data_IF_543123217165
#
_entry.id   IF_543123217165
#
_cell.length_a   1.000
_cell.length_b   1.000
_cell.length_c   1.000
_cell.angle_alpha   90.00
_cell.angle_beta   90.00
_cell.angle_gamma   90.00
#
_symmetry.space_group_name_H-M   'P 1'
#
loop_
_entity.id
_entity.type
_entity.pdbx_description
1 polymer ?
#
# COMPACT_ATOMS: atom_id res chain seq x y z
N UNK A 1 25.93 36.30 -2.41
CA UNK A 1 24.81 36.75 -3.70
C UNK A 1 23.45 35.86 -2.89
N UNK A 2 22.43 36.66 -3.18
CA UNK A 2 21.17 35.52 -2.64
C UNK A 2 20.70 34.73 -3.82
N UNK A 3 20.27 33.43 -3.22
CA UNK A 3 19.99 32.44 -4.30
C UNK A 3 18.66 33.01 -5.50
N UNK A 4 18.20 33.55 -5.40
CA UNK A 4 17.23 33.88 -6.60
C UNK A 4 17.89 34.95 -7.39
N UNK A 5 18.97 36.12 -7.37
CA UNK A 5 19.71 36.48 -8.02
C UNK A 5 20.60 35.63 -8.40
N UNK A 6 21.37 34.62 -7.82
CA UNK A 6 22.04 33.83 -8.79
C UNK A 6 21.37 32.46 -9.64
N UNK A 7 19.93 32.49 -9.55
CA UNK A 7 19.49 31.49 -10.49
C UNK A 7 18.96 32.50 -11.89
N UNK A 8 18.69 33.79 -11.36
CA UNK A 8 18.88 34.81 -12.56
C UNK A 8 19.97 34.94 -13.45
N UNK A 9 20.60 35.37 -12.91
CA UNK A 9 22.52 35.36 -14.07
C UNK A 9 22.44 33.87 -14.15
N UNK A 10 22.57 32.88 -14.00
CA UNK A 10 22.51 31.44 -14.93
C UNK A 10 21.94 31.19 -15.56
N UNK A 11 20.53 31.58 -15.30
CA UNK A 11 19.45 31.46 -16.92
C UNK A 11 19.87 32.46 -17.86
N UNK A 12 19.92 33.60 -17.36
CA UNK A 12 20.60 35.21 -18.55
C UNK A 12 21.82 34.12 -19.11
N UNK A 13 22.66 33.59 -18.74
CA UNK A 13 24.14 33.38 -18.80
C UNK A 13 23.83 31.81 -19.86
N UNK A 14 23.17 30.82 -19.49
CA UNK A 14 22.43 29.89 -20.78
C UNK A 14 21.74 30.24 -21.71
N UNK A 15 21.46 31.69 -21.87
CA UNK A 15 20.69 32.38 -22.96
C UNK A 15 18.79 31.93 -22.91
N UNK A 16 18.57 31.47 -21.70
CA UNK A 16 17.12 31.24 -21.49
C UNK A 16 16.40 32.22 -21.42
N UNK A 17 15.22 32.39 -22.19
CA UNK A 17 14.20 32.93 -21.56
C UNK A 17 12.87 33.07 -20.81
N UNK A 18 12.92 33.88 -20.02
CA UNK A 18 11.63 32.99 -19.05
C UNK A 18 9.94 32.56 -19.53
N UNK A 19 10.05 32.88 -21.54
CA UNK A 19 9.15 31.80 -21.77
C UNK A 19 9.64 30.51 -21.76
N UNK A 20 10.47 30.47 -21.90
CA UNK A 20 11.53 28.78 -22.55
C UNK A 20 11.40 28.15 -21.19
N UNK A 21 12.06 28.88 -20.29
CA UNK A 21 12.14 28.32 -19.19
C UNK A 21 11.04 27.88 -18.21
N UNK A 22 9.81 28.78 -18.75
CA UNK A 22 8.47 27.95 -18.34
C UNK A 22 8.22 26.76 -18.65
N UNK A 23 8.31 26.46 -20.41
CA UNK A 23 8.32 25.33 -21.14
C UNK A 23 9.30 24.24 -20.63
N UNK A 24 10.31 24.66 -19.92
CA UNK A 24 11.56 23.59 -19.69
C UNK A 24 11.41 23.05 -18.54
N UNK A 25 10.85 23.87 -17.36
CA UNK A 25 10.78 23.55 -16.04
C UNK A 25 9.17 23.34 -16.05
N UNK A 26 8.18 23.34 -16.26
CA UNK A 26 6.89 23.60 -16.30
C UNK A 26 6.39 24.93 -15.44
N UNK A 27 7.20 25.28 -14.42
CA UNK A 27 7.19 26.21 -13.43
C UNK A 27 6.49 27.38 -14.44
N UNK A 28 5.73 28.22 -13.63
CA UNK A 28 4.59 29.54 -14.26
C UNK A 28 5.64 30.58 -14.70
N UNK A 29 5.70 31.15 -15.63
CA UNK A 29 6.46 32.53 -15.57
C UNK A 29 6.56 33.61 -14.31
N UNK A 30 5.27 33.88 -13.44
CA UNK A 30 5.00 34.73 -12.30
C UNK A 30 6.02 34.20 -11.18
N UNK A 31 5.54 32.41 -11.10
CA UNK A 31 6.60 31.87 -9.83
C UNK A 31 8.12 32.19 -10.54
N UNK A 32 8.98 32.00 -11.45
CA UNK A 32 10.13 31.71 -12.52
C UNK A 32 10.72 33.43 -11.24
N UNK A 33 9.80 34.26 -11.48
CA UNK A 33 10.17 35.71 -11.47
C UNK A 33 10.17 36.20 -9.94
N UNK A 34 9.26 35.47 -9.22
CA UNK A 34 9.49 35.32 -7.62
C UNK A 34 11.04 34.89 -7.20
N UNK A 35 10.92 33.11 -7.20
CA UNK A 35 12.05 32.71 -7.33
C UNK A 35 13.51 33.62 -7.30
N UNK A 36 13.76 34.01 -8.80
CA UNK A 36 14.72 35.31 -9.29
C UNK A 36 15.02 36.31 -8.50
N UNK A 37 13.60 36.74 -7.82
CA UNK A 37 13.47 38.22 -6.94
C UNK A 37 13.86 37.50 -5.47
N UNK A 38 13.60 36.15 -4.76
CA UNK A 38 14.13 35.49 -4.31
C UNK A 38 12.57 35.86 -2.90
N UNK A 39 11.12 36.12 -3.79
CA UNK A 39 9.79 36.36 -2.64
C UNK A 39 9.42 34.73 -2.33
N UNK A 40 10.11 33.81 -1.70
CA UNK A 40 9.98 33.18 -1.10
C UNK A 40 8.15 32.92 -0.85
N UNK A 41 8.21 34.44 0.20
CA UNK A 41 7.06 33.75 1.20
C UNK A 41 5.66 34.03 0.34
N UNK A 42 5.63 35.12 -1.56
CA UNK A 42 4.44 35.15 -1.86
C UNK A 42 4.39 34.16 -3.11
N UNK A 43 4.82 33.02 -2.35
CA UNK A 43 4.45 31.89 -3.60
C UNK A 43 3.32 31.34 -3.15
N UNK A 44 2.42 30.33 -4.17
CA UNK A 44 0.96 29.93 -3.97
C UNK A 44 1.38 29.06 -2.72
N UNK A 45 2.35 28.15 -2.72
CA UNK A 45 2.73 27.54 -1.45
C UNK A 45 3.91 27.22 -1.10
N UNK A 46 4.69 28.28 -0.06
CA UNK A 46 6.20 28.71 0.26
C UNK A 46 6.62 27.37 0.98
N UNK A 47 6.10 26.49 1.17
CA UNK A 47 6.98 25.05 1.71
C UNK A 47 7.36 24.39 0.24
N UNK A 48 6.80 24.72 -0.59
CA UNK A 48 7.47 24.08 -2.33
C UNK A 48 8.40 24.94 -2.16
N UNK A 49 8.96 26.05 -2.60
CA UNK A 49 10.26 26.81 -2.32
C UNK A 49 11.25 25.85 -2.64
N UNK A 50 11.84 25.13 -1.98
CA UNK A 50 12.90 24.22 -2.46
C UNK A 50 12.72 22.89 -3.67
N UNK A 51 11.38 22.68 -3.78
CA UNK A 51 10.69 21.53 -5.03
C UNK A 51 10.93 22.66 -6.38
N UNK A 52 10.47 24.10 -6.10
CA UNK A 52 10.71 24.69 -7.25
C UNK A 52 12.17 25.83 -7.44
N UNK A 53 12.74 25.55 -6.88
CA UNK A 53 14.17 25.63 -6.84
C UNK A 53 14.83 24.61 -8.15
N UNK A 54 14.48 23.46 -7.24
CA UNK A 54 15.13 21.65 -7.53
C UNK A 54 14.84 21.60 -8.92
N UNK A 55 13.47 21.77 -9.49
CA UNK A 55 12.83 21.91 -10.74
C UNK A 55 13.66 23.57 -11.68
N UNK A 56 13.66 24.28 -11.39
CA UNK A 56 14.25 25.58 -12.07
C UNK A 56 16.02 25.08 -12.12
N UNK A 57 16.43 24.53 -11.39
CA UNK A 57 17.91 23.88 -11.25
C UNK A 57 18.27 22.89 -12.39
N UNK A 58 17.17 22.32 -12.54
CA UNK A 58 17.14 20.74 -13.35
C UNK A 58 17.08 21.11 -15.03
N UNK A 59 15.94 22.21 -15.66
CA UNK A 59 15.71 22.55 -16.40
C UNK A 59 16.83 23.52 -17.29
N UNK A 60 17.67 23.99 -16.19
CA UNK A 60 19.09 24.71 -16.97
C UNK A 60 20.32 23.66 -16.30
N UNK A 61 20.52 22.68 -16.44
CA UNK A 61 21.23 21.74 -15.61
C UNK A 61 22.40 22.00 -14.25
N UNK A 62 21.85 22.58 -13.81
CA UNK A 62 22.99 23.10 -12.44
C UNK A 62 22.02 22.00 -11.12
N UNK A 63 23.23 21.85 -10.40
CA UNK A 63 23.41 21.18 -9.20
C UNK A 63 22.38 21.58 -7.81
N UNK A 64 21.23 21.26 -8.01
CA UNK A 64 20.09 21.74 -6.89
C UNK A 64 20.45 21.46 -5.64
N UNK A 65 20.91 20.50 -5.54
CA UNK A 65 21.13 19.92 -4.05
C UNK A 65 22.72 20.55 -3.51
N UNK A 66 23.46 20.83 -4.14
CA UNK A 66 24.66 22.01 -3.77
C UNK A 66 24.34 22.99 -3.32
N UNK A 67 23.29 23.87 -4.41
CA UNK A 67 23.04 24.99 -4.54
C UNK A 67 22.17 25.23 -3.09
N UNK A 68 21.27 24.23 -3.06
CA UNK A 68 20.20 24.65 -1.71
C UNK A 68 21.07 24.35 -0.35
N UNK A 69 21.93 23.56 -0.55
CA UNK A 69 23.27 23.57 0.94
C UNK A 69 23.64 24.55 1.12
N UNK A 70 23.91 25.45 0.58
CA UNK A 70 24.88 26.56 0.44
C UNK A 70 23.90 27.46 0.64
N UNK A 71 22.82 27.60 0.40
CA UNK A 71 21.40 28.78 0.58
C UNK A 71 20.57 28.77 1.41
N UNK A 72 20.91 27.57 2.44
CA UNK A 72 19.83 26.88 3.50
C UNK A 72 19.16 27.75 4.49
N UNK A 73 19.73 29.00 4.74
CA UNK A 73 19.67 30.20 5.83
C UNK A 73 18.26 31.08 4.90
N UNK A 74 18.46 30.92 3.45
CA UNK A 74 17.38 31.87 2.82
C UNK A 74 15.63 30.69 2.71
N UNK A 75 15.97 29.67 3.02
CA UNK A 75 14.93 29.36 2.99
C UNK A 75 14.50 28.50 4.15
N UNK A 76 13.75 29.84 4.82
CA UNK A 76 13.42 30.04 6.28
C UNK A 76 11.87 29.80 6.72
N UNK A 77 11.39 29.02 7.10
CA UNK A 77 10.57 28.38 7.70
C UNK A 77 10.44 26.97 8.64
N UNK A 78 11.37 25.95 7.32
CA UNK A 78 11.48 24.47 7.88
C UNK A 78 12.88 24.36 9.27
N UNK A 79 13.49 25.32 9.46
CA UNK A 79 14.60 24.98 9.77
C UNK A 79 14.39 25.25 11.90
N UNK A 80 13.27 25.72 11.61
CA UNK A 80 12.92 25.43 13.52
C UNK A 80 11.76 24.06 13.80
N UNK A 81 12.09 23.68 12.89
CA UNK A 81 10.82 22.18 13.61
C UNK A 81 11.87 21.31 13.02
N UNK A 82 12.70 21.07 12.29
CA UNK A 82 13.26 19.62 11.90
C UNK A 82 14.87 19.92 13.16
N UNK A 83 15.04 20.98 13.19
CA UNK A 83 16.07 21.06 14.79
C UNK A 83 15.38 20.19 16.18
N UNK A 84 14.26 20.45 16.54
CA UNK A 84 13.64 20.42 17.64
C UNK A 84 12.80 18.87 17.57
N UNK A 85 13.31 18.13 16.68
CA UNK A 85 12.76 16.76 16.46
C UNK A 85 14.06 15.93 17.08
N UNK A 86 14.93 16.33 16.10
CA UNK A 86 16.54 15.57 16.47
C UNK A 86 17.04 15.80 17.82
N UNK A 87 16.38 16.58 18.93
CA UNK A 87 16.42 16.65 20.07
C UNK A 87 15.85 15.45 20.99
N UNK A 88 15.18 14.98 20.63
CA UNK A 88 14.03 13.94 21.34
C UNK A 88 14.33 12.81 21.44
N UNK A 89 14.77 12.41 20.33
CA UNK A 89 15.35 10.88 20.24
C UNK A 89 15.92 10.22 21.32
N UNK A 90 16.84 10.66 21.92
CA UNK A 90 17.09 10.29 23.02
C UNK A 90 16.73 9.69 24.21
N UNK A 91 15.63 10.36 24.91
CA UNK A 91 15.05 9.25 25.94
C UNK A 91 14.18 7.93 25.08
N UNK A 92 13.48 8.04 24.13
CA UNK A 92 12.76 6.92 23.95
C UNK A 92 13.61 5.86 23.64
N UNK A 93 15.02 5.59 22.94
CA UNK A 93 16.09 5.14 22.77
C UNK A 93 16.38 4.29 23.93
N UNK A 94 16.49 5.21 25.66
CA UNK A 94 16.99 5.02 26.89
C UNK A 94 15.76 3.75 27.85
N UNK A 95 14.37 4.18 27.06
CA UNK A 95 13.21 3.93 27.44
C UNK A 95 12.85 2.53 26.69
N UNK A 96 13.21 2.37 25.28
CA UNK A 96 13.28 1.25 24.31
C UNK A 96 13.86 0.07 24.56
N UNK A 97 15.95 0.52 25.10
CA UNK A 97 16.51 -0.18 26.00
C UNK A 97 16.25 -0.36 27.07
N UNK A 98 15.70 -0.04 28.04
CA UNK A 98 15.96 -0.99 29.45
C UNK A 98 14.27 -1.64 29.37
N UNK A 99 13.24 -1.64 28.52
CA UNK A 99 12.22 -2.73 28.36
C UNK A 99 12.83 -4.02 27.62
N UNK A 100 13.47 -3.66 26.41
CA UNK A 100 14.34 -4.92 26.05
C UNK A 100 15.34 -5.35 26.67
N UNK A 101 15.90 -5.18 28.03
CA UNK A 101 16.38 -5.76 28.47
C UNK A 101 15.58 -6.80 29.88
N UNK A 102 14.73 -6.01 30.06
CA UNK A 102 13.53 -6.79 30.95
C UNK A 102 13.16 -7.47 30.21
N UNK A 103 12.85 -7.63 28.99
CA UNK A 103 12.07 -8.68 28.41
C UNK A 103 12.80 -9.72 28.19
N UNK A 104 14.58 -9.00 27.86
CA UNK A 104 15.59 -10.20 27.84
C UNK A 104 15.73 -11.28 29.33
N UNK A 105 15.55 -10.77 30.31
CA UNK A 105 15.41 -11.24 31.27
C UNK A 105 13.75 -12.07 31.76
N UNK A 106 12.65 -11.84 31.54
CA UNK A 106 11.88 -12.50 31.28
C UNK A 106 11.73 -13.69 30.13
N UNK A 107 12.49 -13.81 28.94
CA UNK A 107 12.77 -15.12 28.69
C UNK A 107 13.54 -16.31 29.11
N UNK A 108 14.73 -15.48 30.03
CA UNK A 108 15.40 -16.35 30.29
C UNK A 108 14.76 -17.00 31.61
N UNK A 109 14.03 -16.29 32.21
CA UNK A 109 13.02 -17.19 33.65
C UNK A 109 11.96 -17.64 32.74
N UNK A 110 12.16 -18.10 31.83
CA UNK A 110 10.68 -18.82 31.29
C UNK A 110 11.84 -19.72 30.88
N UNK A 111 12.67 -19.52 29.77
CA UNK A 111 13.65 -20.98 29.22
C UNK A 111 14.13 -21.51 30.14
N UNK A 112 14.96 -20.94 31.64
CA UNK A 112 15.06 -21.81 32.67
C UNK A 112 13.57 -22.51 33.31
N UNK A 113 12.64 -21.95 33.34
CA UNK A 113 11.20 -23.25 34.11
C UNK A 113 11.35 -24.29 32.81
N UNK A 114 10.91 -23.68 31.27
CA UNK A 114 10.90 -24.88 30.67
C UNK A 114 11.98 -25.89 30.77
N UNK A 115 13.59 -25.50 31.01
CA UNK A 115 14.50 -26.31 30.86
C UNK A 115 14.53 -27.41 32.17
N UNK A 116 14.26 -26.74 33.50
CA UNK A 116 13.52 -27.51 34.42
C UNK A 116 12.71 -28.75 34.60
N UNK A 117 11.68 -27.97 33.33
CA UNK A 117 10.54 -29.31 33.28
C UNK A 117 10.96 -30.23 32.05
N UNK A 118 11.49 -30.00 31.19
CA UNK A 118 12.32 -31.20 30.17
C UNK A 118 13.24 -32.13 30.95
N UNK A 119 14.37 -31.57 32.17
CA UNK A 119 15.21 -32.36 33.24
C UNK A 119 13.95 -33.18 33.54
N UNK A 120 12.64 -33.06 34.36
CA UNK A 120 12.25 -34.12 34.80
C UNK A 120 11.02 -34.67 34.05
N UNK A 121 10.94 -34.57 33.24
CA UNK A 121 10.03 -35.31 31.71
C UNK A 121 11.05 -36.60 31.44
N UNK A 122 12.63 -36.32 31.72
CA UNK A 122 13.57 -37.46 31.46
C UNK A 122 12.93 -38.72 32.15
N UNK A 123 12.30 -38.91 33.41
CA UNK A 123 12.21 -40.28 33.95
C UNK A 123 10.81 -40.42 34.08
N UNK A 124 9.98 -40.43 33.11
CA UNK A 124 8.88 -40.75 32.90
C UNK A 124 8.95 -42.31 31.47
N UNK A 125 9.24 -43.31 32.23
CA UNK A 125 9.29 -45.02 31.64
C UNK A 125 7.58 -45.06 31.62
N UNK A 126 6.77 -44.36 31.05
CA UNK A 126 5.23 -44.45 30.53
C UNK A 126 5.01 -44.80 29.00
N UNK A 127 6.09 -45.46 28.69
CA UNK A 127 5.97 -46.31 26.98
C UNK A 127 6.56 -47.59 27.39
N UNK A 128 5.73 -48.49 27.75
CA UNK A 128 5.80 -49.74 28.15
C UNK A 128 4.49 -50.42 27.39
N UNK A 129 4.17 -49.94 26.51
CA UNK A 129 3.07 -50.77 25.92
C UNK A 129 3.65 -52.27 25.33
N UNK A 130 2.91 -53.32 26.70
CA UNK A 130 2.64 -54.38 26.33
C UNK A 130 1.27 -54.67 25.30
N UNK A 131 1.50 -55.39 24.57
CA UNK A 131 0.69 -55.89 23.76
C UNK A 131 -0.17 -56.78 24.37
N UNK A 132 -1.20 -56.33 24.77
CA UNK A 132 -2.17 -57.27 24.63
C UNK A 132 -2.55 -57.94 23.19
N UNK A 133 -3.16 -59.35 23.20
CA UNK A 133 -3.65 -60.10 21.56
C UNK A 133 -2.52 -60.93 21.16
N UNK A 134 -1.75 -62.19 21.98
CA UNK A 134 -1.68 -63.49 21.25
C UNK A 134 -3.27 -63.96 20.74
N UNK A 135 -2.94 -63.46 19.30
CA UNK A 135 -4.22 -64.45 18.44
C UNK A 135 -3.48 -65.59 17.50
N UNK A 136 -3.28 -66.77 17.31
CA UNK A 136 -2.99 -67.43 16.30
C UNK A 136 -3.79 -67.67 15.24
N UNK A 137 -2.72 -67.42 14.26
CA UNK A 137 -2.55 -67.61 12.54
C UNK A 137 -3.81 -68.03 12.19
N UNK A 138 -4.24 -67.40 11.08
CA UNK A 138 -5.13 -68.48 9.96
C UNK A 138 -5.50 -67.87 8.93
N UNK A 139 -5.44 -68.09 7.95
CA UNK A 139 -4.73 -68.00 6.21
C UNK A 139 -5.75 -66.60 5.57
N UNK A 140 -4.67 -65.54 4.78
CA UNK A 140 -4.51 -65.50 3.21
C UNK A 140 -5.72 -65.18 2.82
N UNK A 141 -6.07 -63.98 1.90
CA UNK A 141 -6.48 -63.77 0.73
C UNK A 141 -5.63 -61.94 0.05
N UNK A 142 -5.19 -62.39 -1.05
CA UNK A 142 -4.44 -61.26 -1.61
C UNK A 142 -5.51 -60.46 -2.47
N UNK A 143 -5.09 -58.85 -2.45
CA UNK A 143 -5.57 -58.11 -3.23
C UNK A 143 -4.78 -56.72 -2.79
N UNK A 144 -3.52 -56.29 -3.02
CA UNK A 144 -2.66 -55.79 -4.29
C UNK A 144 -2.68 -54.10 -4.77
N UNK A 145 -1.40 -53.59 -4.61
CA UNK A 145 -1.16 -52.37 -4.94
C UNK A 145 -1.96 -51.36 -5.04
N UNK A 146 -1.29 -50.35 -4.06
CA UNK A 146 0.21 -49.26 -4.42
C UNK A 146 0.21 -48.65 -6.62
N UNK A 147 0.31 -47.70 -6.48
CA UNK A 147 1.31 -46.16 -5.40
C UNK A 147 0.52 -44.88 -6.73
N UNK A 148 0.46 -43.60 -6.10
CA UNK A 148 1.67 -43.10 -6.72
C UNK A 148 1.68 -42.53 -8.62
N UNK A 149 1.71 -41.19 -9.23
CA UNK A 149 2.74 -40.11 -8.54
C UNK A 149 1.98 -39.56 -9.81
N UNK A 150 1.57 -37.84 -9.78
CA UNK A 150 2.28 -36.78 -10.11
C UNK A 150 2.75 -36.57 -11.52
N UNK A 151 2.19 -35.20 -12.08
CA UNK A 151 2.95 -34.38 -13.06
C UNK A 151 3.21 -34.40 -14.46
N UNK A 152 2.42 -33.24 -14.76
CA UNK A 152 2.70 -32.34 -16.38
C UNK A 152 2.77 -32.41 -17.65
N UNK A 153 2.12 -32.47 -18.09
CA UNK A 153 2.43 -31.25 -19.30
C UNK A 153 1.58 -30.57 -20.08
N UNK A 154 1.83 -29.09 -19.94
CA UNK A 154 1.04 -27.92 -20.94
C UNK A 154 0.99 -28.36 -22.34
N UNK A 155 -0.36 -27.48 -22.79
CA UNK A 155 -0.92 -26.77 -24.04
C UNK A 155 -1.62 -25.96 -23.92
N UNK A 156 -1.37 -24.63 -24.71
CA UNK A 156 -2.39 -23.56 -25.35
C UNK A 156 -3.60 -24.27 -25.74
N UNK A 157 -4.61 -23.17 -25.62
CA UNK A 157 -5.44 -23.05 -26.71
C UNK A 157 -6.19 -21.78 -26.37
N UNK A 158 -6.39 -21.02 -27.45
CA UNK A 158 -6.59 -19.31 -26.98
C UNK A 158 -8.07 -19.51 -27.96
N UNK A 159 -9.44 -19.50 -27.77
CA UNK A 159 -10.28 -18.90 -28.68
C UNK A 159 -11.45 -18.36 -28.00
N UNK A 160 -12.36 -17.21 -28.53
CA UNK A 160 -13.48 -16.38 -27.91
C UNK A 160 -14.36 -16.58 -27.92
N UNK A 161 -15.23 -16.16 -26.83
CA UNK A 161 -16.27 -15.46 -26.50
C UNK A 161 -17.98 -16.64 -27.33
N UNK A 162 -18.89 -16.00 -26.68
CA UNK A 162 -19.67 -15.37 -25.79
C UNK A 162 -20.70 -15.59 -25.45
N UNK A 163 -21.40 -14.78 -23.99
CA UNK A 163 -23.09 -14.78 -23.36
C UNK A 163 -23.58 -16.30 -22.64
N UNK A 164 -23.77 -15.43 -21.09
CA UNK A 164 -24.48 -16.19 -20.69
C UNK A 164 -24.64 -14.79 -19.77
N UNK A 165 -26.66 -14.22 -19.64
CA UNK A 165 -27.42 -13.50 -19.70
C UNK A 165 -27.82 -13.68 -18.03
N UNK A 166 -27.68 -12.85 -16.90
CA UNK A 166 -28.26 -12.36 -15.73
C UNK A 166 -29.08 -13.13 -14.96
N UNK A 167 -29.63 -12.50 -13.56
CA UNK A 167 -29.87 -11.15 -13.16
C UNK A 167 -29.41 -10.43 -11.99
N UNK A 168 -29.04 -9.03 -11.84
CA UNK A 168 -30.17 -7.57 -12.44
C UNK A 168 -29.54 -6.97 -11.19
N UNK A 169 -28.48 -6.24 -11.05
CA UNK A 169 -28.25 -5.00 -10.22
C UNK A 169 -26.59 -4.32 -10.36
N UNK A 170 -26.50 -3.42 -10.93
CA UNK A 170 -24.74 -2.74 -11.55
C UNK A 170 -24.33 -3.81 -12.18
N UNK A 171 -24.52 -3.23 -13.42
CA UNK A 171 -23.63 -3.54 -14.53
C UNK A 171 -21.93 -3.66 -14.51
N UNK A 172 -21.07 -4.30 -13.79
CA UNK A 172 -19.59 -4.14 -13.70
C UNK A 172 -18.90 -5.38 -14.69
N UNK A 173 -17.71 -4.74 -14.87
CA UNK A 173 -17.06 -5.80 -16.02
C UNK A 173 -15.83 -5.32 -15.64
N UNK A 174 -14.74 -6.88 -15.24
CA UNK A 174 -13.84 -6.85 -14.95
C UNK A 174 -12.91 -6.39 -16.06
N UNK A 175 -12.08 -5.41 -16.18
CA UNK A 175 -11.01 -5.23 -17.20
C UNK A 175 -9.73 -5.43 -16.99
N UNK A 176 -8.91 -5.24 -15.93
CA UNK A 176 -7.67 -6.36 -15.98
C UNK A 176 -7.63 -6.10 -14.60
N UNK A 177 -5.93 -6.76 -14.69
CA UNK A 177 -5.34 -6.64 -13.29
C UNK A 177 -3.90 -6.13 -13.27
N UNK A 178 -3.21 -5.45 -12.79
CA UNK A 178 -2.03 -5.27 -12.62
C UNK A 178 -1.60 -5.54 -10.67
N UNK A 179 -0.33 -6.94 -11.08
CA UNK A 179 -0.06 -6.97 -9.84
C UNK A 179 -1.25 -7.82 -8.24
N UNK A 180 -1.48 -6.78 -7.62
CA UNK A 180 -2.46 -6.58 -7.03
C UNK A 180 -3.57 -5.54 -6.81
N UNK A 181 -3.33 -4.97 -7.97
CA UNK A 181 -4.55 -4.22 -8.46
C UNK A 181 -5.65 -4.33 -9.41
N UNK A 182 -6.65 -4.80 -9.38
CA UNK A 182 -8.08 -5.19 -9.99
C UNK A 182 -8.25 -3.49 -10.80
N UNK A 183 -8.95 -3.97 -12.09
CA UNK A 183 -9.71 -2.90 -12.63
C UNK A 183 -11.13 -3.14 -12.89
N UNK A 184 -12.07 -2.09 -12.81
CA UNK A 184 -13.67 -2.48 -13.20
C UNK A 184 -14.32 -1.26 -13.56
N UNK A 185 -15.24 -1.40 -14.47
CA UNK A 185 -15.51 -0.79 -15.34
C UNK A 185 -16.96 -0.96 -14.33
N UNK A 186 -17.96 0.10 -14.10
CA UNK A 186 -19.07 0.39 -13.14
C UNK A 186 -20.33 1.01 -14.43
N UNK A 187 -20.94 0.31 -15.06
CA UNK A 187 -22.47 1.06 -16.00
C UNK A 187 -23.31 1.50 -14.40
N UNK A 188 -23.60 2.95 -14.21
CA UNK A 188 -24.61 3.37 -13.38
C UNK A 188 -25.81 4.33 -13.63
N UNK A 189 -27.19 4.41 -13.65
CA UNK A 189 -27.74 5.01 -13.97
C UNK A 189 -28.00 6.48 -12.79
N UNK A 190 -27.22 5.31 -11.55
CA UNK A 190 -28.04 6.34 -9.95
C UNK A 190 -27.21 6.36 -9.17
N UNK A 191 -28.10 6.88 -7.47
CA UNK A 191 -26.61 6.82 -6.85
C UNK A 191 -25.62 5.21 -6.77
N UNK A 192 -24.57 5.47 -6.66
CA UNK A 192 -23.72 4.22 -6.69
C UNK A 192 -23.65 3.60 -4.84
N UNK A 193 -23.78 3.01 -4.70
CA UNK A 193 -23.28 1.87 -3.15
C UNK A 193 -22.57 1.26 -3.00
N UNK A 194 -21.28 0.93 -2.33
CA UNK A 194 -20.57 0.25 -1.97
C UNK A 194 -20.98 -0.67 -0.89
N UNK A 195 -20.92 -1.67 -0.92
CA UNK A 195 -20.99 -3.01 0.33
C UNK A 195 -19.84 -3.33 0.64
N UNK A 196 -19.00 -3.60 2.23
CA UNK A 196 -18.19 -4.46 2.41
C UNK A 196 -18.34 -5.39 3.59
N UNK A 197 -18.38 -6.34 3.49
CA UNK A 197 -18.53 -7.05 4.58
C UNK A 197 -17.16 -8.49 4.49
N UNK A 198 -16.52 -9.22 5.76
CA UNK A 198 -15.74 -9.87 5.81
C UNK A 198 -15.86 -10.62 6.97
N UNK A 199 -15.63 -11.91 7.04
CA UNK A 199 -15.10 -13.07 8.05
C UNK A 199 -14.23 -12.33 9.52
N UNK A 200 -13.29 -11.84 8.99
CA UNK A 200 -12.63 -10.69 9.78
C UNK A 200 -12.26 -9.61 9.52
N UNK A 201 -11.93 -8.52 10.71
CA UNK A 201 -11.67 -7.64 10.36
C UNK A 201 -10.43 -7.13 9.24
N UNK A 202 -10.79 -6.02 8.47
CA UNK A 202 -10.05 -5.39 7.81
C UNK A 202 -9.50 -3.94 7.36
N UNK A 203 -8.25 -4.03 7.56
CA UNK A 203 -7.69 -2.27 6.93
C UNK A 203 -8.49 -1.77 5.75
N UNK A 204 -9.43 -0.87 5.91
CA UNK A 204 -10.16 -0.48 4.28
C UNK A 204 -9.78 1.18 4.47
N UNK A 205 -9.40 1.67 2.93
CA UNK A 205 -9.34 2.55 2.41
C UNK A 205 -10.42 3.00 1.10
N UNK A 206 -11.26 3.78 1.15
CA UNK A 206 -12.32 3.98 0.25
C UNK A 206 -12.31 5.45 -0.07
N UNK A 207 -11.88 6.03 -1.28
CA UNK A 207 -11.70 7.37 -1.87
C UNK A 207 -11.87 7.90 -3.28
N UNK A 208 -12.96 8.72 -3.48
CA UNK A 208 -12.77 9.11 -4.96
C UNK A 208 -11.81 9.60 -5.45
N UNK A 209 -12.20 10.17 -6.87
CA UNK A 209 -11.44 11.27 -8.11
C UNK A 209 -11.71 12.48 -6.77
N UNK A 210 -12.72 13.10 -7.01
CA UNK A 210 -13.34 14.32 -5.90
C UNK A 210 -12.67 14.50 -4.89
N UNK A 211 -12.15 13.50 -4.49
CA UNK A 211 -11.17 13.95 -2.88
C UNK A 211 -12.16 13.48 -1.42
N UNK A 212 -13.42 12.74 -1.62
CA UNK A 212 -13.74 12.36 -0.58
C UNK A 212 -13.60 11.15 -0.45
N UNK A 213 -13.77 10.88 1.12
CA UNK A 213 -12.88 9.57 1.46
C UNK A 213 -14.19 9.51 2.57
N UNK A 214 -14.61 7.43 2.42
CA UNK A 214 -16.00 7.02 2.31
C UNK A 214 -15.35 6.17 4.21
N UNK A 215 -14.17 5.70 3.47
CA UNK A 215 -13.64 4.96 4.17
C UNK A 215 -12.41 5.02 5.10
N UNK A 216 -11.75 4.70 5.80
CA UNK A 216 -10.17 5.10 6.66
C UNK A 216 -9.71 4.39 7.73
N UNK A 217 -10.42 3.12 7.91
CA UNK A 217 -10.32 2.72 9.41
C UNK A 217 -10.34 0.98 8.97
N UNK A 218 -10.19 0.08 9.98
CA UNK A 218 -10.84 -1.61 10.41
C UNK A 218 -11.82 -1.88 10.68
N UNK A 219 -12.36 -2.52 9.62
CA UNK A 219 -13.81 -2.62 9.68
C UNK A 219 -14.17 -4.22 8.97
N UNK A 220 -15.31 -4.50 9.98
CA UNK A 220 -16.10 -6.30 9.09
C UNK A 220 -17.23 -6.13 8.30
N UNK A 221 -17.90 -4.55 8.39
CA UNK A 221 -18.95 -3.99 7.48
C UNK A 221 -18.91 -3.15 7.23
N UNK A 222 -19.58 -2.97 6.10
CA UNK A 222 -19.47 -1.37 6.03
C UNK A 222 -20.88 -0.90 4.62
N UNK A 223 -20.79 -0.01 4.39
CA UNK A 223 -22.02 0.58 3.63
C UNK A 223 -22.10 1.80 2.97
N UNK A 224 -21.84 2.02 1.91
CA UNK A 224 -21.71 3.40 1.40
C UNK A 224 -22.03 4.27 0.23
N UNK A 225 -22.92 5.32 0.28
CA UNK A 225 -23.45 5.72 -1.28
C UNK A 225 -21.95 6.68 -1.43
N UNK A 226 -21.91 6.37 -2.53
CA UNK A 226 -20.73 7.49 -3.39
C UNK A 226 -21.02 8.70 -3.99
N UNK A 227 -20.46 9.47 -4.23
CA UNK A 227 -20.99 10.58 -4.80
C UNK A 227 -21.23 10.66 -6.37
N UNK A 228 -21.94 11.39 -6.51
CA UNK A 228 -22.74 11.89 -8.23
C UNK A 228 -21.85 12.43 -8.41
N UNK A 229 -20.60 12.91 -8.19
CA UNK A 229 -19.26 13.30 -9.11
C UNK A 229 -18.33 12.26 -9.50
N UNK A 230 -18.02 11.11 -8.36
CA UNK A 230 -17.25 10.71 -8.45
C UNK A 230 -16.96 10.22 -10.23
N UNK A 231 -15.86 10.29 -10.87
CA UNK A 231 -15.66 9.05 -11.87
C UNK A 231 -14.68 7.91 -11.38
N UNK A 232 -13.79 8.23 -10.64
CA UNK A 232 -12.77 6.86 -10.37
C UNK A 232 -13.18 6.46 -8.73
N UNK A 233 -13.32 5.32 -8.45
CA UNK A 233 -13.52 5.10 -6.93
C UNK A 233 -12.30 4.09 -6.90
N UNK A 234 -11.49 4.39 -5.23
CA UNK A 234 -10.07 3.32 -5.39
C UNK A 234 -10.91 2.92 -4.03
N UNK A 235 -10.91 1.15 -3.88
CA UNK A 235 -10.78 0.97 -3.23
C UNK A 235 -9.37 0.12 -2.19
N UNK A 236 -9.08 -0.05 -1.28
CA UNK A 236 -7.56 -0.91 -0.63
C UNK A 236 -8.41 -1.88 0.17
N UNK A 237 -8.36 -3.07 0.29
CA UNK A 237 -8.62 -4.10 1.11
C UNK A 237 -7.15 -4.29 2.29
N UNK A 238 -6.87 -4.58 3.27
CA UNK A 238 -5.38 -4.99 3.66
C UNK A 238 -5.80 -6.31 4.40
N UNK A 239 -6.67 -6.49 4.41
CA UNK A 239 -7.08 -8.27 4.50
C UNK A 239 -7.95 -8.87 3.83
N UNK A 240 -7.55 -8.90 2.93
CA UNK A 240 -8.43 -9.13 1.44
C UNK A 240 -9.08 -10.78 1.50
N UNK A 241 -8.86 -11.56 1.97
CA UNK A 241 -8.85 -12.93 2.01
C UNK A 241 -10.16 -13.57 2.82
N UNK A 242 -11.47 -13.88 2.46
CA UNK A 242 -12.34 -13.66 3.04
C UNK A 242 -13.65 -12.40 3.07
N UNK A 243 -12.88 -11.42 2.81
CA UNK A 243 -13.61 -9.84 2.11
C UNK A 243 -13.79 -9.83 1.66
N UNK A 244 -15.36 -9.90 1.72
CA UNK A 244 -16.29 -9.70 -0.10
C UNK A 244 -16.83 -7.93 -0.23
N UNK A 245 -16.71 -7.54 -1.32
CA UNK A 245 -17.06 -6.18 -1.80
C UNK A 245 -18.44 -6.38 -2.79
N UNK A 246 -19.41 -5.69 -2.52
CA UNK A 246 -20.44 -5.69 -3.11
C UNK A 246 -20.56 -4.01 -3.97
N UNK A 247 -21.28 -4.13 -4.87
CA UNK A 247 -21.73 -3.22 -5.75
C UNK A 247 -22.80 -3.07 -6.11
N UNK A 248 -23.68 -2.27 -5.28
CA UNK A 248 -25.49 -1.98 -5.55
C UNK A 248 -26.34 -3.19 -5.35
N UNK A 249 -25.61 -3.46 -4.00
CA UNK A 249 -26.02 -5.07 -3.12
C UNK A 249 -25.74 -6.23 -3.88
N UNK A 250 -25.10 -6.60 -5.08
CA UNK A 250 -24.47 -7.94 -5.82
C UNK A 250 -23.03 -7.91 -5.43
N UNK A 251 -22.77 -8.86 -4.93
CA UNK A 251 -21.39 -9.10 -4.33
C UNK A 251 -20.77 -9.33 -5.76
N UNK A 252 -19.50 -8.55 -6.02
CA UNK A 252 -18.44 -8.43 -6.42
C UNK A 252 -17.68 -10.07 -6.66
N UNK A 253 -17.29 -10.53 -7.96
CA UNK A 253 -16.54 -11.83 -8.28
C UNK A 253 -15.21 -11.59 -7.78
N UNK A 254 -14.45 -11.59 -6.47
CA UNK A 254 -12.94 -11.91 -6.24
C UNK A 254 -12.63 -13.10 -6.38
N UNK A 255 -12.55 -13.49 -7.00
CA UNK A 255 -11.60 -14.99 -7.79
C UNK A 255 -10.50 -14.46 -8.44
N UNK A 256 -10.44 -12.94 -8.65
CA UNK A 256 -9.09 -12.26 -9.79
C UNK A 256 -8.05 -11.88 -8.42
N UNK A 257 -8.66 -11.68 -7.11
CA UNK A 257 -7.61 -11.62 -6.12
C UNK A 257 -6.62 -12.13 -5.81
N UNK A 258 -6.25 -13.75 -6.05
CA UNK A 258 -5.36 -14.52 -6.15
C UNK A 258 -4.46 -14.74 -4.71
N UNK A 259 -5.78 -14.58 -3.94
CA UNK A 259 -5.42 -14.63 -2.44
C UNK A 259 -4.31 -13.91 -1.45
N UNK A 260 -4.19 -12.50 -2.38
CA UNK A 260 -3.47 -11.71 -1.96
C UNK A 260 -3.75 -11.55 -0.47
N UNK A 261 -3.01 -10.82 0.47
CA UNK A 261 -3.06 -10.27 1.69
C UNK A 261 -3.90 -8.87 1.51
N UNK A 262 -3.07 -8.17 0.66
CA UNK A 262 -3.71 -7.04 0.37
C UNK A 262 -4.21 -6.56 -1.20
N UNK A 263 -5.37 -6.02 -1.23
CA UNK A 263 -6.09 -5.97 -2.93
C UNK A 263 -6.61 -4.28 -2.82
N UNK A 264 -6.17 -4.38 -4.04
CA UNK A 264 -6.21 -2.63 -4.93
C UNK A 264 -7.84 -2.94 -6.06
N UNK A 265 -8.77 -2.14 -5.44
CA UNK A 265 -9.57 -2.42 -6.31
C UNK A 265 -9.75 -0.58 -7.21
N UNK A 266 -9.87 -0.38 -8.92
CA UNK A 266 -10.02 1.06 -9.30
C UNK A 266 -11.86 0.60 -10.28
N UNK A 267 -12.38 1.11 -9.74
CA UNK A 267 -13.50 1.00 -10.05
C UNK A 267 -13.58 2.78 -11.21
N UNK A 268 -13.72 2.04 -12.63
CA UNK A 268 -14.64 3.28 -13.50
C UNK A 268 -15.83 3.46 -13.62
N UNK A 269 -16.10 4.51 -13.52
CA UNK A 269 -17.87 4.60 -13.21
C UNK A 269 -17.98 5.38 -14.43
N UNK A 270 -19.15 4.91 -15.19
CA UNK A 270 -19.28 5.41 -16.51
C UNK A 270 -20.81 5.52 -15.97
N UNK A 271 -21.74 7.26 -16.34
CA UNK A 271 -22.32 7.15 -16.04
C UNK A 271 -23.24 7.85 -17.27
N UNK A 272 -24.25 6.83 -17.81
CA UNK A 272 -25.12 7.26 -19.19
C UNK A 272 -26.12 8.05 -19.00
#
# INVERSE_FOLDING_TARGET
MKLGAYLKDRREKSGITLKEMQEKSGIRKDIIKRLETGDFNNLPDPKHARFLVSQYTEAIGLDGRALMEKHADEFTEDVVESKKRMQNDNEDYQYLKKVLISFMIMIAVLFIGWMILLQIGSQAEIFNQKPVYDVGQTEISEEKTAEEEQTEETTQNEEEEPSSEEPSGADYSFTGSDGNTLFYDINTDGPLTISLEGENASWVTLTDDAGNTYAYEELTEGEYEIAEEANILYLTLGNAPGFNVGIDGETLDDSQSKDAVTVYYQFNIAKE
#
